data_IF_401196482164
#
_entry.id   IF_401196482164
#
_cell.length_a   1.000
_cell.length_b   1.000
_cell.length_c   1.000
_cell.angle_alpha   90.00
_cell.angle_beta   90.00
_cell.angle_gamma   90.00
#
_symmetry.space_group_name_H-M   'P 1'
#
loop_
_entity.id
_entity.type
_entity.pdbx_description
1 polymer ?
#
# COMPACT_ATOMS: atom_id res chain seq x y z
N UNK A 1 -8.47 -2.30 14.08
CA UNK A 1 -6.76 -1.97 13.42
C UNK A 1 -6.74 -0.45 13.51
N UNK A 2 -7.56 0.74 13.47
CA UNK A 2 -6.88 2.40 13.95
C UNK A 2 -6.16 3.36 12.22
N UNK A 3 -5.83 1.85 11.62
CA UNK A 3 -4.95 2.09 10.43
C UNK A 3 -3.15 1.33 10.76
N UNK A 4 -2.52 2.18 9.93
CA UNK A 4 -0.85 1.79 10.03
C UNK A 4 0.00 2.76 8.93
N UNK A 5 1.17 2.76 8.87
CA UNK A 5 2.34 3.36 8.26
C UNK A 5 2.87 1.95 7.35
N UNK A 6 2.90 2.77 5.50
CA UNK A 6 3.27 1.25 5.07
C UNK A 6 5.07 1.33 5.36
N UNK A 7 5.62 2.35 5.69
CA UNK A 7 6.88 2.03 6.03
C UNK A 7 7.34 1.06 7.22
N UNK A 8 6.59 1.10 8.21
CA UNK A 8 6.11 -0.15 9.13
C UNK A 8 6.61 -1.22 8.57
N UNK A 9 5.63 -1.63 8.00
CA UNK A 9 5.17 -2.93 7.58
C UNK A 9 6.21 -3.25 6.15
N UNK A 10 6.93 -2.44 5.73
CA UNK A 10 7.99 -2.97 4.60
C UNK A 10 9.12 -3.05 5.64
N UNK A 11 9.44 -2.25 6.69
CA UNK A 11 10.39 -2.74 7.38
C UNK A 11 10.18 -3.88 8.41
N UNK A 12 9.13 -4.10 8.79
CA UNK A 12 8.53 -5.40 9.48
C UNK A 12 8.96 -6.56 8.43
N UNK A 13 8.74 -6.50 7.21
CA UNK A 13 8.54 -7.80 6.24
C UNK A 13 10.54 -8.14 5.82
N UNK A 14 11.09 -6.91 5.94
CA UNK A 14 13.03 -7.10 5.81
C UNK A 14 13.34 -7.71 7.18
N UNK A 15 12.89 -7.27 7.97
CA UNK A 15 13.23 -7.89 9.37
C UNK A 15 12.83 -9.23 9.64
N UNK A 16 11.65 -9.72 9.21
CA UNK A 16 11.03 -10.92 9.85
C UNK A 16 10.24 -11.90 8.70
N UNK A 17 10.62 -11.29 7.52
CA UNK A 17 9.99 -11.90 6.36
C UNK A 17 8.50 -11.90 6.32
N UNK A 18 7.53 -12.68 5.45
CA UNK A 18 6.20 -12.75 5.45
C UNK A 18 5.56 -14.18 5.11
N UNK A 19 5.07 -14.46 5.70
CA UNK A 19 4.42 -15.60 5.53
C UNK A 19 3.29 -15.63 4.64
N UNK A 20 2.46 -17.15 4.15
CA UNK A 20 1.62 -16.99 3.27
C UNK A 20 0.20 -16.68 3.76
N UNK A 21 -1.08 -16.11 3.41
CA UNK A 21 -2.45 -15.80 3.81
C UNK A 21 -3.11 -17.53 4.24
N UNK A 22 -2.81 -18.58 3.25
CA UNK A 22 -2.95 -20.08 3.87
C UNK A 22 -2.67 -20.10 5.25
N UNK A 23 -1.18 -19.75 5.71
CA UNK A 23 -1.02 -20.11 7.18
C UNK A 23 -1.35 -18.82 7.88
N UNK A 24 -1.42 -17.35 7.50
CA UNK A 24 -2.13 -16.89 8.28
C UNK A 24 -2.77 -15.91 7.83
N UNK A 25 -4.35 -16.27 8.18
CA UNK A 25 -5.70 -15.81 7.50
C UNK A 25 -6.30 -14.92 7.47
N UNK A 26 -6.61 -13.74 7.18
CA UNK A 26 -7.22 -12.47 7.30
C UNK A 26 -8.60 -12.49 7.98
N UNK A 27 -8.05 -11.83 9.27
CA UNK A 27 -9.44 -12.09 10.39
C UNK A 27 -10.55 -10.93 10.64
N UNK A 28 -10.13 -9.39 9.55
CA UNK A 28 -11.28 -8.16 9.71
C UNK A 28 -11.31 -7.82 10.94
N UNK A 29 -9.67 -7.77 12.15
CA UNK A 29 -9.62 -7.46 13.04
C UNK A 29 -9.01 -7.52 13.99
N UNK A 30 -7.97 -6.81 15.03
CA UNK A 30 -6.61 -6.38 15.59
C UNK A 30 -7.10 -7.89 16.43
N UNK A 31 -5.81 -8.73 16.43
CA UNK A 31 -5.49 -9.33 17.83
C UNK A 31 -4.09 -9.50 18.04
N UNK A 32 -4.00 -10.85 19.11
CA UNK A 32 -2.59 -10.75 19.58
C UNK A 32 -1.85 -11.72 18.27
N UNK A 33 -0.23 -11.39 17.74
CA UNK A 33 0.64 -11.85 17.07
C UNK A 33 0.58 -13.44 17.10
N UNK A 34 0.01 -14.06 16.23
CA UNK A 34 0.84 -15.65 16.77
C UNK A 34 2.13 -15.85 15.84
N UNK A 35 2.88 -15.98 16.87
CA UNK A 35 4.28 -16.37 16.60
C UNK A 35 4.93 -17.35 16.06
N UNK A 36 4.06 -18.54 16.30
CA UNK A 36 4.11 -19.95 15.75
C UNK A 36 3.97 -19.53 13.75
N UNK A 37 3.11 -19.10 13.84
CA UNK A 37 2.46 -18.31 12.04
C UNK A 37 3.17 -17.45 11.92
N UNK A 38 3.81 -16.66 12.11
CA UNK A 38 4.96 -15.57 12.19
C UNK A 38 5.99 -16.17 11.90
N UNK A 39 6.70 -17.15 12.27
CA UNK A 39 7.90 -17.69 12.52
C UNK A 39 8.19 -18.50 11.13
N UNK A 40 7.48 -18.82 10.27
CA UNK A 40 7.46 -19.16 8.79
C UNK A 40 7.43 -18.16 7.53
N UNK A 41 8.15 -17.78 7.69
CA UNK A 41 8.45 -16.91 6.50
C UNK A 41 8.44 -17.46 5.11
N UNK A 42 7.67 -17.02 4.01
CA UNK A 42 8.12 -17.62 2.80
C UNK A 42 9.41 -16.42 1.68
N UNK A 43 9.12 -15.45 1.74
CA UNK A 43 9.65 -13.89 1.23
C UNK A 43 9.79 -13.04 2.48
N UNK A 44 11.02 -12.35 1.78
CA UNK A 44 11.63 -11.10 2.43
C UNK A 44 11.58 -10.21 1.23
N UNK A 45 12.08 -9.30 1.58
CA UNK A 45 12.62 -7.71 0.82
C UNK A 45 14.11 -7.38 1.37
N UNK A 46 14.67 -7.06 0.61
CA UNK A 46 16.32 -6.67 1.04
C UNK A 46 16.21 -5.02 1.83
N UNK A 47 14.95 -4.14 1.28
CA UNK A 47 14.74 -2.99 1.68
C UNK A 47 13.65 -3.03 1.24
N UNK A 48 13.40 -1.39 1.39
CA UNK A 48 12.15 -0.02 0.74
C UNK A 48 12.98 1.31 0.68
N UNK A 49 12.42 2.10 0.11
CA UNK A 49 12.67 3.76 -0.54
C UNK A 49 11.55 4.39 -0.26
N UNK A 50 11.95 5.83 0.17
CA UNK A 50 10.77 6.80 0.03
C UNK A 50 10.92 7.45 -1.25
N UNK A 51 9.75 7.29 -2.18
CA UNK A 51 9.81 8.47 -3.39
C UNK A 51 9.79 9.72 -2.85
N UNK A 52 10.53 10.63 -3.68
CA UNK A 52 10.37 11.90 -3.09
C UNK A 52 8.88 12.62 -3.03
N UNK A 53 8.67 13.37 -2.41
CA UNK A 53 7.26 13.56 -2.02
C UNK A 53 6.80 14.99 -3.23
N UNK A 54 5.42 15.00 -3.65
CA UNK A 54 5.00 15.92 -4.82
C UNK A 54 6.23 15.67 -5.50
N UNK A 55 6.87 14.94 -6.35
CA UNK A 55 7.21 14.78 -7.64
C UNK A 55 7.00 13.73 -8.43
N UNK A 56 5.82 14.39 -9.41
CA UNK A 56 5.54 13.18 -10.38
C UNK A 56 6.37 12.54 -11.14
N UNK A 57 7.70 13.03 -11.66
CA UNK A 57 8.89 12.59 -12.57
C UNK A 57 9.08 11.21 -11.47
N UNK A 58 9.41 11.83 -10.39
CA UNK A 58 9.99 10.66 -9.80
C UNK A 58 8.49 9.27 -9.29
N UNK A 59 8.11 9.46 -9.26
CA UNK A 59 6.91 8.46 -9.10
C UNK A 59 6.97 7.84 -10.02
N UNK A 60 6.29 8.72 -11.31
CA UNK A 60 6.54 7.63 -12.57
C UNK A 60 7.43 6.97 -12.96
N UNK A 61 8.52 7.44 -12.77
CA UNK A 61 9.82 6.57 -13.13
C UNK A 61 10.25 5.35 -11.78
N UNK A 62 9.61 5.57 -10.75
CA UNK A 62 9.52 4.49 -9.59
C UNK A 62 8.44 3.36 -10.45
N UNK A 63 7.11 4.45 -10.48
CA UNK A 63 5.90 3.13 -11.14
C UNK A 63 5.92 2.24 -12.02
N UNK A 64 7.45 2.43 -13.19
CA UNK A 64 7.90 2.26 -14.41
C UNK A 64 8.88 1.06 -14.01
N UNK A 65 9.30 1.23 -12.86
CA UNK A 65 10.05 -0.35 -12.52
C UNK A 65 9.43 -1.35 -11.58
N UNK A 66 8.74 -0.82 -10.47
CA UNK A 66 8.22 -2.16 -9.87
C UNK A 66 6.68 -0.99 -9.39
N UNK A 67 5.79 -2.03 -9.18
CA UNK A 67 4.38 -1.38 -7.89
C UNK A 67 5.03 -0.39 -6.59
N UNK A 68 4.29 0.44 -6.60
CA UNK A 68 4.56 1.52 -5.17
C UNK A 68 3.46 1.42 -4.32
N UNK A 69 3.84 1.17 -3.17
CA UNK A 69 2.23 1.81 -2.21
C UNK A 69 2.18 3.38 -2.10
N UNK A 70 1.32 4.06 -1.99
CA UNK A 70 0.63 5.16 -2.43
C UNK A 70 -0.28 5.40 -1.20
N UNK A 71 -0.43 6.95 -0.21
CA UNK A 71 -1.51 6.94 0.22
C UNK A 71 -2.28 8.11 -0.58
N UNK A 72 -3.35 8.18 -0.65
CA UNK A 72 -4.80 8.97 -1.09
C UNK A 72 -6.05 9.24 -0.37
N UNK A 73 -6.42 10.91 -0.28
CA UNK A 73 -7.40 11.14 0.14
C UNK A 73 -8.78 10.29 -0.31
N UNK A 74 -9.17 9.24 0.49
CA UNK A 74 -10.41 8.51 0.00
C UNK A 74 -11.80 8.74 0.33
N UNK A 75 -11.70 9.75 1.42
CA UNK A 75 -12.49 10.55 2.18
C UNK A 75 -14.06 10.68 1.83
N UNK A 76 -13.91 11.00 0.23
CA UNK A 76 -15.01 11.74 -0.51
C UNK A 76 -15.98 11.21 -0.66
N UNK A 77 -16.99 11.50 -1.03
CA UNK A 77 -18.29 10.43 -1.96
C UNK A 77 -17.78 10.44 -3.05
N UNK A 78 -16.90 11.37 -4.13
CA UNK A 78 -16.75 11.10 -5.44
C UNK A 78 -15.58 9.73 -5.47
N UNK A 79 -15.02 9.74 -4.45
CA UNK A 79 -14.19 8.55 -4.24
C UNK A 79 -14.57 7.03 -3.95
N UNK A 80 -15.86 7.36 -3.23
CA UNK A 80 -16.66 6.32 -2.64
C UNK A 80 -17.75 5.98 -3.52
N UNK A 81 -18.29 6.60 -4.46
CA UNK A 81 -18.99 6.46 -5.59
C UNK A 81 -18.53 5.93 -6.87
N UNK A 82 -16.96 6.66 -7.49
CA UNK A 82 -16.47 6.16 -8.70
C UNK A 82 -16.76 5.09 -9.20
N UNK A 83 -16.61 5.18 -10.21
CA UNK A 83 -17.17 4.05 -11.35
C UNK A 83 -16.25 3.81 -12.72
N UNK A 84 -16.30 5.10 -13.32
CA UNK A 84 -15.24 5.17 -14.34
C UNK A 84 -14.87 6.62 -14.82
N UNK A 85 -13.95 6.92 -15.53
CA UNK A 85 -13.82 8.02 -15.84
C UNK A 85 -14.74 8.39 -17.25
N UNK A 86 -15.33 9.59 -17.15
CA UNK A 86 -16.06 10.06 -18.25
C UNK A 86 -14.74 11.02 -18.99
N UNK A 87 -14.26 10.60 -20.38
CA UNK A 87 -13.58 11.38 -20.89
C UNK A 87 -13.81 12.42 -21.27
N UNK A 88 -15.06 13.40 -21.22
CA UNK A 88 -15.80 14.59 -21.84
C UNK A 88 -15.43 15.89 -21.17
N UNK A 89 -14.90 15.77 -20.01
CA UNK A 89 -14.46 17.36 -19.23
C UNK A 89 -12.86 17.80 -19.05
N UNK A 90 -12.30 17.10 -20.19
CA UNK A 90 -10.91 17.85 -20.35
C UNK A 90 -10.67 19.53 -20.63
N UNK A 91 -11.78 20.33 -19.94
CA UNK A 91 -11.84 21.15 -21.16
C UNK A 91 -12.97 22.24 -20.23
N UNK A 92 -12.86 21.85 -18.52
CA UNK A 92 -13.93 23.31 -18.04
C UNK A 92 -13.24 22.69 -16.46
N UNK A 93 -12.33 23.60 -16.12
CA UNK A 93 -12.02 24.32 -15.19
C UNK A 93 -11.09 23.45 -14.31
N UNK A 94 -9.81 23.34 -14.46
CA UNK A 94 -8.44 23.42 -13.15
C UNK A 94 -8.83 24.47 -12.80
N UNK A 95 -8.93 24.44 -11.19
CA UNK A 95 -8.89 25.42 -10.20
C UNK A 95 -7.52 25.25 -9.85
#
# INVERSE_FOLDING_TARGET
CNGGLMEYAFEFIKQNGITTESNYPYAAKDGTCNVQKENKPVVSIDGHENVPANNEAALLKAAANQPISVAIDAGGSDFQFYSEVEHSQLNSHVL
#
